data_IF_072658702649
#
_entry.id   IF_072658702649
#
_cell.length_a   1.000
_cell.length_b   1.000
_cell.length_c   1.000
_cell.angle_alpha   90.00
_cell.angle_beta   90.00
_cell.angle_gamma   90.00
#
_symmetry.space_group_name_H-M   'P 1'
#
loop_
_entity.id
_entity.type
_entity.pdbx_description
1 polymer ?
#
# COMPACT_ATOMS: atom_id res chain seq x y z
N UNK A 1 12.74 12.03 7.14
CA UNK A 1 13.07 10.74 6.58
C UNK A 1 11.56 10.62 6.05
N UNK A 2 11.24 10.95 5.08
CA UNK A 2 10.05 10.41 4.67
C UNK A 2 9.45 8.63 4.42
N UNK A 3 8.17 8.26 5.61
CA UNK A 3 7.75 7.14 5.69
C UNK A 3 6.67 7.22 5.20
N UNK A 4 6.35 5.92 4.10
CA UNK A 4 4.96 5.86 3.84
C UNK A 4 4.37 4.37 4.06
N UNK A 5 2.81 4.76 4.43
CA UNK A 5 2.31 3.73 4.92
C UNK A 5 1.17 3.02 3.77
N UNK A 6 1.55 2.17 3.33
CA UNK A 6 0.21 1.56 2.00
C UNK A 6 -0.16 0.42 2.63
N UNK A 7 -1.78 0.47 2.55
CA UNK A 7 -3.05 -0.36 3.18
C UNK A 7 -3.22 -0.91 1.84
N UNK A 8 -3.09 -2.46 1.51
CA UNK A 8 -3.62 -3.15 0.61
C UNK A 8 -4.36 -4.05 0.88
N UNK A 9 -5.59 -4.46 -0.17
CA UNK A 9 -5.78 -5.89 -0.01
C UNK A 9 -4.74 -7.18 -0.07
N UNK A 10 -5.20 -8.15 0.91
CA UNK A 10 -4.49 -9.41 0.76
C UNK A 10 -4.44 -9.80 -0.63
N UNK A 11 -3.20 -10.64 -0.59
CA UNK A 11 -2.97 -11.17 -2.24
C UNK A 11 -2.61 -11.04 -3.02
N UNK A 12 -1.73 -9.55 -2.29
CA UNK A 12 -0.53 -9.14 -3.53
C UNK A 12 0.61 -10.21 -3.77
N UNK A 13 1.27 -10.45 -4.62
CA UNK A 13 2.29 -11.19 -4.47
C UNK A 13 3.53 -10.45 -4.08
N UNK A 14 5.17 -11.03 -4.00
CA UNK A 14 5.83 -10.38 -3.90
C UNK A 14 6.56 -9.31 -4.92
N UNK A 15 6.46 -9.84 -5.84
CA UNK A 15 6.69 -9.12 -6.93
C UNK A 15 5.99 -7.70 -7.19
N UNK A 16 5.02 -7.93 -6.97
CA UNK A 16 3.85 -6.37 -7.31
C UNK A 16 4.23 -5.72 -6.09
N UNK A 17 4.69 -6.12 -4.73
CA UNK A 17 4.97 -5.54 -3.68
C UNK A 17 6.35 -4.63 -3.96
N UNK A 18 7.41 -5.45 -4.50
CA UNK A 18 8.57 -4.88 -4.92
C UNK A 18 8.80 -3.46 -6.01
N UNK A 19 7.53 -3.76 -7.03
CA UNK A 19 7.42 -2.95 -8.01
C UNK A 19 7.03 -1.71 -7.03
N UNK A 20 5.78 -2.06 -6.24
CA UNK A 20 5.19 -0.86 -5.61
C UNK A 20 6.15 -0.03 -4.82
N UNK A 21 6.84 -0.19 -3.87
CA UNK A 21 8.23 -0.40 -3.61
C UNK A 21 9.34 0.55 -4.06
N UNK A 22 9.66 0.08 -4.92
CA UNK A 22 10.70 0.60 -5.94
C UNK A 22 9.90 1.83 -6.70
N UNK A 23 8.59 1.94 -7.02
CA UNK A 23 7.98 2.94 -7.71
C UNK A 23 8.04 4.63 -6.59
N UNK A 24 7.07 3.67 -5.43
CA UNK A 24 7.05 4.91 -4.95
C UNK A 24 8.30 5.60 -4.26
N UNK A 25 10.00 4.75 -3.96
CA UNK A 25 10.40 5.64 -3.25
C UNK A 25 11.48 6.27 -4.58
N UNK A 26 11.54 5.97 -5.89
CA UNK A 26 11.69 6.62 -7.17
C UNK A 26 11.11 8.16 -6.65
N UNK A 27 9.52 7.93 -7.05
CA UNK A 27 8.68 9.14 -6.72
C UNK A 27 8.90 10.14 -5.94
N UNK A 28 9.08 9.75 -4.62
CA UNK A 28 9.77 10.37 -3.18
C UNK A 28 11.17 10.88 -3.74
N UNK A 29 12.20 10.27 -4.13
CA UNK A 29 13.53 10.83 -3.89
C UNK A 29 13.47 12.07 -5.26
N UNK A 30 12.84 11.95 -6.16
CA UNK A 30 13.04 12.82 -7.48
C UNK A 30 12.09 14.08 -6.53
N UNK A 31 10.70 13.94 -6.16
CA UNK A 31 9.88 15.10 -5.42
C UNK A 31 10.89 15.51 -4.40
N UNK A 32 11.66 14.90 -3.42
CA UNK A 32 12.13 15.58 -2.60
C UNK A 32 13.62 16.21 -2.34
N UNK A 33 14.09 15.36 -3.04
CA UNK A 33 15.76 15.59 -3.13
C UNK A 33 16.11 14.54 -2.13
N UNK A 34 15.82 13.41 -1.37
CA UNK A 34 16.07 12.45 -1.04
C UNK A 34 16.80 11.19 -1.33
N UNK A 35 17.49 10.51 -1.09
CA UNK A 35 17.88 9.29 -1.10
C UNK A 35 17.02 8.57 -0.84
N UNK A 36 17.38 7.33 -1.50
CA UNK A 36 16.73 5.82 -1.75
C UNK A 36 16.59 5.58 -0.49
N UNK A 37 17.69 5.45 0.22
CA UNK A 37 18.00 5.00 1.59
C UNK A 37 17.08 5.40 2.90
N UNK A 38 16.60 6.70 2.95
CA UNK A 38 15.97 7.52 3.33
C UNK A 38 14.46 7.53 3.41
N UNK A 39 13.89 6.41 2.70
CA UNK A 39 12.53 6.15 1.94
C UNK A 39 11.69 5.31 2.70
N UNK A 40 11.61 5.04 3.70
CA UNK A 40 10.84 3.98 4.24
C UNK A 40 9.06 3.91 4.07
N UNK A 41 9.19 2.57 3.85
CA UNK A 41 7.93 2.30 3.30
C UNK A 41 7.44 0.75 4.02
N UNK A 42 6.14 0.92 4.23
CA UNK A 42 5.65 -0.13 5.35
C UNK A 42 4.28 -0.87 4.31
N UNK A 43 4.00 -1.90 4.22
CA UNK A 43 2.67 -2.17 3.46
C UNK A 43 2.07 -3.05 4.52
N UNK A 44 0.46 -2.72 4.51
CA UNK A 44 -0.06 -3.51 5.81
C UNK A 44 -1.08 -4.23 4.81
N UNK A 45 -1.09 -5.75 4.56
CA UNK A 45 -2.23 -6.93 4.41
C UNK A 45 -3.46 -6.53 4.75
N UNK A 46 -4.62 -6.47 4.11
CA UNK A 46 -5.51 -6.25 4.75
C UNK A 46 -6.81 -7.17 4.08
N UNK A 47 -7.46 -7.54 5.02
CA UNK A 47 -8.37 -8.94 4.58
C UNK A 47 -10.23 -8.15 4.36
N UNK A 48 -10.48 -8.74 3.51
CA UNK A 48 -11.40 -7.63 2.98
C UNK A 48 -12.79 -7.82 4.21
N UNK A 49 -12.90 -8.85 4.79
CA UNK A 49 -13.06 -9.41 6.33
C UNK A 49 -13.27 -7.92 7.53
N UNK A 50 -12.39 -7.21 7.34
CA UNK A 50 -11.66 -6.18 8.45
C UNK A 50 -11.75 -4.70 7.39
N UNK A 51 -12.37 -4.45 6.23
CA UNK A 51 -12.99 -3.49 5.84
C UNK A 51 -14.62 -3.24 5.72
N UNK A 52 -15.12 -2.02 6.08
CA UNK A 52 -16.64 -2.04 5.57
C UNK A 52 -16.90 -0.85 5.18
N UNK A 53 -17.82 -0.30 4.39
CA UNK A 53 -18.42 0.90 3.69
C UNK A 53 -19.79 1.22 4.00
N UNK A 54 -20.07 2.37 4.79
CA UNK A 54 -21.73 2.09 5.08
C UNK A 54 -22.24 1.18 5.84
N UNK A 55 -21.10 0.84 6.98
CA UNK A 55 -21.20 0.01 8.05
C UNK A 55 -21.66 -1.33 7.28
N UNK A 56 -21.12 -1.87 6.38
CA UNK A 56 -21.69 -3.11 5.57
C UNK A 56 -19.95 -3.66 5.33
N UNK A 57 -19.26 -4.91 5.67
CA UNK A 57 -18.28 -5.51 5.30
C UNK A 57 -17.98 -5.70 3.85
N UNK A 58 -16.79 -5.56 3.53
CA UNK A 58 -16.93 -6.30 1.84
C UNK A 58 -17.24 -7.17 1.48
N UNK A 59 -17.48 -8.08 2.51
CA UNK A 59 -17.76 -9.56 1.94
C UNK A 59 -19.38 -9.57 1.83
N UNK A 60 -20.01 -8.50 2.31
CA UNK A 60 -21.30 -9.03 2.55
C UNK A 60 -22.62 -7.35 1.36
N UNK A 61 -21.14 -6.80 0.77
CA UNK A 61 -21.51 -5.84 -0.04
C UNK A 61 -22.05 -6.58 -1.62
N UNK A 62 -22.99 -6.55 -2.12
CA UNK A 62 -23.38 -7.22 -3.58
C UNK A 62 -21.72 -6.55 -4.30
N UNK A 63 -21.67 -7.57 -5.33
CA UNK A 63 -20.85 -7.22 -6.38
C UNK A 63 -21.60 -6.59 -6.80
N UNK A 64 -20.69 -6.01 -7.90
CA UNK A 64 -21.15 -4.83 -8.81
C UNK A 64 -20.44 -5.08 -10.30
#
# INVERSE_FOLDING_TARGET
MPTVMIIVREGKTLDQKRAAAKGVTNALVEAFGVTPDQVSIQMIDQKAENIARGGILLPDRPKS
#
